data_IF_003337969802
#
_entry.id   IF_003337969802
#
_cell.length_a   1.000
_cell.length_b   1.000
_cell.length_c   1.000
_cell.angle_alpha   90.00
_cell.angle_beta   90.00
_cell.angle_gamma   90.00
#
_symmetry.space_group_name_H-M   'P 1'
#
loop_
_entity.id
_entity.type
_entity.pdbx_description
1 polymer ?
#
# COMPACT_ATOMS: atom_id res chain seq x y z
N UNK A 1 11.34 9.80 8.35
CA UNK A 1 10.29 9.13 7.32
C UNK A 1 9.39 9.97 7.25
N UNK A 2 8.91 10.51 6.02
CA UNK A 2 8.29 12.05 5.98
C UNK A 2 7.19 11.56 6.07
N UNK A 3 6.17 13.09 7.15
CA UNK A 3 4.65 12.82 6.71
C UNK A 3 4.37 13.06 5.72
N UNK A 4 3.09 12.43 5.47
CA UNK A 4 2.18 12.09 4.30
C UNK A 4 1.63 13.49 3.35
N UNK A 5 1.34 14.39 4.50
CA UNK A 5 1.12 15.28 4.42
C UNK A 5 1.28 16.91 3.59
N UNK A 6 2.59 16.35 3.56
CA UNK A 6 4.14 17.37 3.00
C UNK A 6 5.26 16.40 2.27
N UNK A 7 4.76 15.42 2.02
CA UNK A 7 5.71 14.20 1.29
C UNK A 7 5.99 14.66 -0.08
N UNK A 8 5.28 16.11 -0.58
CA UNK A 8 5.65 16.62 -1.88
C UNK A 8 7.11 17.81 -1.87
N UNK A 9 7.06 18.20 -0.65
CA UNK A 9 7.93 19.23 -0.14
C UNK A 9 9.46 18.75 -0.17
N UNK A 10 10.44 19.76 -0.47
CA UNK A 10 11.62 19.42 -0.62
C UNK A 10 12.56 18.24 -0.95
N UNK A 11 11.27 17.66 -2.36
CA UNK A 11 12.23 16.13 -2.62
C UNK A 11 13.62 16.81 -3.48
N UNK A 12 14.83 16.19 -3.01
CA UNK A 12 15.76 16.42 -3.64
C UNK A 12 15.95 16.21 -5.08
N UNK A 13 16.31 16.98 -5.47
CA UNK A 13 16.71 16.71 -7.42
C UNK A 13 17.14 15.38 -7.62
N UNK A 14 16.59 14.50 -8.78
CA UNK A 14 16.91 13.37 -8.64
C UNK A 14 16.96 13.84 -10.76
N UNK A 15 17.49 12.50 -11.22
CA UNK A 15 17.46 12.43 -13.27
C UNK A 15 15.88 11.53 -13.49
N UNK A 16 15.61 11.83 -14.46
CA UNK A 16 14.81 10.96 -14.46
C UNK A 16 15.26 9.21 -14.86
N UNK A 17 15.94 8.95 -15.47
CA UNK A 17 16.76 7.54 -15.05
C UNK A 17 16.73 7.09 -13.75
N UNK A 18 17.10 7.75 -12.82
CA UNK A 18 16.83 7.55 -11.06
C UNK A 18 15.87 7.61 -10.89
N UNK A 19 14.90 8.16 -11.11
CA UNK A 19 13.25 8.02 -10.80
C UNK A 19 12.75 6.63 -11.36
N UNK A 20 12.75 6.61 -12.62
CA UNK A 20 12.58 5.05 -13.26
C UNK A 20 12.90 3.90 -12.87
N UNK A 21 14.23 3.54 -12.03
CA UNK A 21 15.01 2.83 -11.32
C UNK A 21 14.18 2.61 -10.02
N UNK A 22 13.71 3.97 -9.43
CA UNK A 22 13.28 3.84 -8.01
C UNK A 22 12.00 3.03 -8.23
N UNK A 23 10.93 3.01 -9.37
CA UNK A 23 9.95 2.59 -9.92
C UNK A 23 9.76 1.09 -9.99
N UNK A 24 10.97 1.00 -10.67
CA UNK A 24 11.26 -0.43 -10.90
C UNK A 24 11.60 -0.90 -9.66
N UNK A 25 12.64 -0.58 -8.80
CA UNK A 25 12.95 -1.66 -7.63
C UNK A 25 11.16 -1.48 -6.46
N UNK A 26 10.61 -0.61 -6.95
CA UNK A 26 9.42 -0.32 -5.75
C UNK A 26 8.42 -1.18 -6.08
N UNK A 27 8.53 -1.16 -7.24
CA UNK A 27 7.28 -2.16 -8.37
C UNK A 27 7.77 -3.89 -8.20
N UNK A 28 9.09 -4.20 -7.89
CA UNK A 28 9.29 -5.74 -7.92
C UNK A 28 9.43 -5.89 -6.78
N UNK A 29 9.65 -5.02 -5.29
CA UNK A 29 9.20 -4.75 -4.22
C UNK A 29 7.52 -5.46 -4.03
N UNK A 30 6.95 -4.75 -4.25
CA UNK A 30 4.95 -4.99 -3.93
C UNK A 30 4.80 -5.83 -4.70
N UNK A 31 5.15 -6.05 -6.13
CA UNK A 31 5.07 -7.74 -6.77
C UNK A 31 5.33 -9.13 -5.79
N UNK A 32 6.54 -9.10 -4.96
CA UNK A 32 7.06 -9.90 -4.34
C UNK A 32 6.54 -9.94 -3.55
N UNK A 33 6.05 -9.11 -2.72
CA UNK A 33 5.56 -8.97 -1.52
C UNK A 33 3.70 -9.47 -1.57
N UNK A 34 3.29 -9.77 -2.65
CA UNK A 34 1.66 -10.00 -2.76
C UNK A 34 1.88 -11.72 -2.35
N UNK A 35 2.48 -12.17 -2.38
CA UNK A 35 2.20 -13.64 -2.03
C UNK A 35 2.35 -14.22 -0.52
N UNK A 36 3.22 -13.15 -0.06
CA UNK A 36 3.56 -13.03 1.47
C UNK A 36 2.67 -12.36 2.17
N UNK A 37 1.94 -11.68 1.66
CA UNK A 37 0.60 -10.86 2.44
C UNK A 37 -0.12 -11.83 2.30
N UNK A 38 -0.99 -12.57 1.38
CA UNK A 38 -1.70 -13.54 1.18
C UNK A 38 -1.53 -14.94 2.14
N UNK A 39 -0.12 -15.19 2.00
CA UNK A 39 0.35 -15.94 3.22
C UNK A 39 -0.32 -15.70 4.58
N UNK A 40 -0.09 -14.39 5.08
CA UNK A 40 -0.17 -13.89 5.93
C UNK A 40 -1.67 -13.97 6.67
N UNK A 41 -2.42 -13.22 5.56
CA UNK A 41 -3.74 -13.23 4.93
C UNK A 41 -4.25 -14.73 5.79
N UNK A 42 -3.90 -15.90 5.24
CA UNK A 42 -4.36 -17.17 5.79
C UNK A 42 -4.00 -16.97 6.95
N UNK A 43 -2.66 -17.29 7.89
CA UNK A 43 -2.45 -17.07 9.26
C UNK A 43 -3.45 -16.80 10.05
N UNK A 44 -3.77 -15.58 9.51
CA UNK A 44 -4.75 -14.47 10.66
C UNK A 44 -6.17 -15.14 10.74
N UNK A 45 -6.10 -15.94 9.41
CA UNK A 45 -8.11 -16.70 9.21
C UNK A 45 -7.70 -17.87 10.25
N UNK A 46 -6.35 -18.92 10.09
CA UNK A 46 -6.62 -19.69 10.76
C UNK A 46 -6.20 -19.80 12.56
N UNK A 47 -5.78 -18.48 12.50
CA UNK A 47 -5.97 -17.35 13.82
C UNK A 47 -7.18 -17.21 14.63
N UNK A 48 -8.01 -16.84 13.99
CA UNK A 48 -9.11 -16.35 14.33
C UNK A 48 -10.25 -17.71 14.24
N UNK A 49 -9.49 -18.55 13.89
CA UNK A 49 -10.81 -20.20 14.00
C UNK A 49 -9.67 -20.60 15.35
N UNK A 50 -8.83 -20.57 15.32
CA UNK A 50 -8.25 -20.82 16.97
C UNK A 50 -9.13 -20.11 18.08
N UNK A 51 -8.80 -18.95 18.18
CA UNK A 51 -9.48 -18.05 19.46
C UNK A 51 -10.55 -18.09 19.29
N UNK A 52 -11.95 -18.52 18.45
CA UNK A 52 -13.03 -18.44 18.52
C UNK A 52 -13.86 -20.33 19.19
N UNK A 53 -12.83 -20.74 19.42
CA UNK A 53 -12.77 -22.34 20.04
C UNK A 53 -11.69 -22.28 21.40
N UNK A 54 -10.77 -21.46 21.53
CA UNK A 54 -10.22 -21.19 22.76
C UNK A 54 -10.31 -19.61 23.91
N UNK A 55 -11.27 -18.71 23.32
CA UNK A 55 -11.83 -17.28 23.73
C UNK A 55 -10.54 -16.71 24.16
N UNK A 56 -9.23 -16.86 23.47
CA UNK A 56 -8.59 -16.35 23.54
C UNK A 56 -8.11 -15.35 22.60
N UNK A 57 -7.68 -14.44 22.34
CA UNK A 57 -7.20 -13.75 21.04
C UNK A 57 -5.39 -13.20 21.15
N UNK A 58 -4.75 -14.01 21.86
CA UNK A 58 -3.38 -13.32 21.63
C UNK A 58 -3.13 -13.48 20.16
N UNK A 59 -3.11 -15.30 20.18
CA UNK A 59 -2.71 -15.48 18.29
C UNK A 59 -2.97 -14.54 17.07
N UNK A 60 -4.34 -13.89 17.35
CA UNK A 60 -4.97 -13.67 16.22
C UNK A 60 -4.32 -12.18 16.31
N UNK A 61 -4.29 -11.43 17.33
CA UNK A 61 -3.66 -10.31 17.35
C UNK A 61 -2.35 -10.18 17.20
N UNK A 62 -1.20 -11.16 17.06
CA UNK A 62 -0.45 -11.64 17.00
C UNK A 62 -0.02 -11.52 15.17
N UNK A 63 -0.84 -12.34 14.75
CA UNK A 63 -1.13 -12.52 13.17
C UNK A 63 -1.39 -11.28 12.61
N UNK A 64 -2.41 -10.45 13.33
CA UNK A 64 -2.79 -9.16 12.59
C UNK A 64 -1.54 -8.20 12.69
N UNK A 65 -0.66 -8.18 13.49
CA UNK A 65 0.57 -7.67 13.74
C UNK A 65 1.71 -7.98 12.89
N UNK A 66 1.45 -9.16 12.30
CA UNK A 66 2.78 -9.51 11.45
C UNK A 66 2.15 -8.95 10.00
N UNK A 67 0.79 -9.41 9.69
CA UNK A 67 0.01 -8.96 8.61
C UNK A 67 0.24 -7.22 8.21
N UNK A 68 0.11 -6.30 9.23
CA UNK A 68 0.00 -5.52 9.31
C UNK A 68 1.45 -4.87 9.19
N UNK A 69 2.50 -5.18 9.52
CA UNK A 69 3.72 -4.87 8.93
C UNK A 69 3.79 -5.48 7.26
N UNK A 70 3.48 -6.68 7.19
CA UNK A 70 3.44 -6.52 5.79
C UNK A 70 2.79 -5.51 4.78
N UNK A 71 1.30 -5.02 5.23
CA UNK A 71 0.45 -3.52 4.53
C UNK A 71 1.30 -2.78 4.58
N UNK A 72 2.57 -2.04 5.81
CA UNK A 72 3.40 -1.54 6.37
C UNK A 72 4.25 -0.84 4.93
N UNK A 73 4.82 -2.23 4.23
CA UNK A 73 6.12 -2.50 3.54
C UNK A 73 5.47 -2.53 1.90
N UNK A 74 4.55 -2.75 2.07
CA UNK A 74 3.63 -2.58 0.35
C UNK A 74 3.18 -1.25 0.34
N UNK A 75 2.85 -0.71 0.95
CA UNK A 75 2.50 0.84 0.94
C UNK A 75 3.36 1.77 0.98
N UNK A 76 4.43 1.42 1.66
CA UNK A 76 5.94 2.09 1.50
C UNK A 76 5.97 1.32 0.28
N UNK A 77 5.97 0.48 -1.09
CA UNK A 77 6.62 0.96 -1.92
C UNK A 77 5.91 1.74 -2.87
N UNK A 78 4.51 1.68 -2.44
CA UNK A 78 3.94 2.59 -3.29
C UNK A 78 3.91 3.80 -3.11
N UNK A 79 4.57 4.56 -1.83
CA UNK A 79 4.60 5.63 -1.89
C UNK A 79 6.04 5.99 -2.64
N UNK A 80 6.66 5.00 -2.60
CA UNK A 80 8.29 5.57 -3.57
C UNK A 80 7.59 5.66 -5.00
N UNK A 81 6.62 4.82 -5.39
CA UNK A 81 6.42 4.73 -6.54
C UNK A 81 5.59 5.92 -6.96
N UNK A 82 4.62 6.73 -6.07
CA UNK A 82 4.31 8.08 -6.26
C UNK A 82 5.11 9.50 -6.20
N UNK A 83 5.96 8.99 -5.06
CA UNK A 83 6.78 10.31 -4.90
C UNK A 83 7.92 10.62 -6.21
N UNK A 84 8.19 9.47 -6.86
CA UNK A 84 8.99 9.33 -8.31
C UNK A 84 8.14 9.74 -9.56
N UNK A 85 6.89 9.24 -9.08
CA UNK A 85 6.07 9.82 -10.41
C UNK A 85 5.86 10.78 -10.38
N UNK A 86 5.50 11.75 -9.10
CA UNK A 86 5.25 13.05 -8.76
C UNK A 86 6.80 13.88 -9.50
N UNK A 87 7.45 13.68 -9.19
CA UNK A 87 8.44 13.99 -9.64
C UNK A 87 8.66 14.11 -11.19
N UNK A 88 8.77 13.22 -12.12
CA UNK A 88 8.51 13.00 -13.13
C UNK A 88 7.80 13.73 -13.90
N UNK A 89 6.57 13.51 -13.49
CA UNK A 89 5.23 14.54 -13.80
C UNK A 89 5.52 16.01 -13.68
N UNK A 90 6.48 16.45 -12.68
CA UNK A 90 7.09 17.75 -13.13
C UNK A 90 8.10 18.17 -14.51
N UNK A 91 8.76 16.92 -15.09
CA UNK A 91 9.64 17.27 -15.72
C UNK A 91 8.79 16.65 -17.19
N UNK A 92 7.73 15.80 -17.79
CA UNK A 92 7.54 15.26 -18.32
C UNK A 92 5.76 15.38 -18.25
N UNK A 93 5.23 15.98 -19.43
CA UNK A 93 3.55 16.11 -19.82
C UNK A 93 2.98 14.64 -19.53
N UNK A 94 3.57 13.43 -20.49
CA UNK A 94 3.38 12.26 -20.29
C UNK A 94 2.86 11.57 -18.96
N UNK A 95 3.83 11.84 -18.15
CA UNK A 95 3.94 10.95 -16.93
C UNK A 95 3.02 12.21 -16.09
N UNK A 96 2.62 13.42 -16.02
CA UNK A 96 1.67 13.83 -15.61
C UNK A 96 0.15 13.66 -16.00
N UNK A 97 -0.07 13.12 -17.06
CA UNK A 97 -1.02 12.90 -17.67
C UNK A 97 -0.95 11.07 -16.90
N UNK A 98 -0.18 10.70 -16.77
CA UNK A 98 -0.17 8.96 -16.14
C UNK A 98 -0.87 9.28 -14.43
N UNK A 99 0.06 10.37 -13.79
CA UNK A 99 0.30 10.63 -12.46
C UNK A 99 -1.47 11.16 -12.32
N UNK A 100 -2.11 11.56 -12.65
CA UNK A 100 -3.29 12.49 -12.93
C UNK A 100 -4.47 11.25 -13.08
N UNK A 101 -4.30 10.27 -13.41
CA UNK A 101 -5.33 9.16 -14.15
C UNK A 101 -4.96 7.89 -12.59
N UNK A 102 -3.96 7.85 -11.90
CA UNK A 102 -3.72 7.30 -11.19
C UNK A 102 -4.17 7.71 -9.74
N UNK A 103 -4.58 8.92 -9.60
CA UNK A 103 -4.14 9.56 -8.53
C UNK A 103 -5.04 8.96 -7.30
N UNK A 104 -6.06 8.93 -7.80
CA UNK A 104 -6.97 8.33 -6.65
C UNK A 104 -6.31 6.47 -5.83
N UNK A 105 -6.08 5.46 -6.82
CA UNK A 105 -5.34 4.79 -6.27
C UNK A 105 -4.01 4.89 -5.68
N UNK A 106 -3.34 5.51 -6.09
CA UNK A 106 -2.34 6.46 -5.45
C UNK A 106 -3.03 6.67 -3.96
N UNK A 107 -3.82 7.70 -4.06
CA UNK A 107 -3.78 8.32 -2.41
C UNK A 107 -4.29 7.26 -1.39
N UNK A 108 -5.46 6.24 -2.09
CA UNK A 108 -5.93 5.25 -1.09
C UNK A 108 -4.67 4.18 -0.61
N UNK A 109 -3.91 4.07 -1.23
CA UNK A 109 -2.79 3.16 -0.78
C UNK A 109 -1.34 4.03 -0.15
N UNK A 110 -1.44 5.20 -0.11
CA UNK A 110 -0.61 6.55 0.75
C UNK A 110 -1.11 7.11 2.06
N UNK A 111 -2.48 6.64 2.00
CA UNK A 111 -3.23 7.57 2.99
C UNK A 111 -3.25 6.58 4.32
N UNK A 112 -3.00 4.99 4.48
CA UNK A 112 -3.04 4.29 5.38
C UNK A 112 -1.67 4.34 5.76
N UNK A 113 -1.04 4.58 5.49
CA UNK A 113 0.60 4.52 5.72
C UNK A 113 1.00 5.06 7.06
N UNK A 114 1.02 6.30 7.71
CA UNK A 114 0.72 6.86 8.51
C UNK A 114 0.04 5.82 9.44
N UNK A 115 -0.93 5.52 9.24
CA UNK A 115 -1.56 4.80 10.57
C UNK A 115 -0.63 3.32 10.86
N UNK A 116 -0.19 2.77 9.16
CA UNK A 116 0.55 1.68 9.38
C UNK A 116 2.07 1.46 10.29
N UNK A 117 2.44 3.16 10.67
CA UNK A 117 3.83 3.28 11.73
C UNK A 117 3.15 3.15 12.79
N UNK A 118 1.63 2.80 13.59
CA UNK A 118 1.14 2.84 14.62
C UNK A 118 0.49 1.25 14.61
N UNK A 119 1.71 0.23 13.98
CA UNK A 119 1.07 -1.05 14.07
C UNK A 119 -0.05 -1.70 15.22
N UNK A 120 0.72 -1.64 16.15
CA UNK A 120 0.00 -2.14 17.29
C UNK A 120 -1.18 -1.07 17.71
N UNK A 121 -1.82 0.43 17.62
CA UNK A 121 -2.68 0.74 17.91
C UNK A 121 -3.92 0.40 17.21
N UNK A 122 -2.99 0.18 15.20
CA UNK A 122 -3.67 -0.37 14.47
C UNK A 122 -4.65 -1.45 14.65
N UNK A 123 -3.86 -2.61 15.67
CA UNK A 123 -4.72 -3.95 15.65
C UNK A 123 -5.32 -3.74 16.95
N UNK A 124 -5.20 -3.08 17.77
CA UNK A 124 -6.25 -2.87 18.97
C UNK A 124 -7.35 -2.14 18.19
N UNK A 125 -7.63 -1.44 17.48
CA UNK A 125 -8.65 -0.58 16.69
C UNK A 125 -9.86 -1.70 16.09
N UNK A 126 -8.98 -2.47 15.26
CA UNK A 126 -9.77 -3.69 14.65
C UNK A 126 -10.28 -4.73 15.88
N UNK A 127 -10.59 -4.81 17.34
CA UNK A 127 -11.00 -5.63 18.04
C UNK A 127 -12.14 -4.11 18.77
N UNK A 128 -12.17 -3.58 18.24
CA UNK A 128 -13.35 -2.39 18.88
C UNK A 128 -14.49 -1.84 17.67
N UNK A 129 -13.74 -1.75 16.82
CA UNK A 129 -14.81 -1.19 15.47
C UNK A 129 -15.70 -2.19 14.63
N UNK A 130 -16.02 -2.89 15.63
CA UNK A 130 -17.14 -4.19 15.09
C UNK A 130 -18.26 -4.37 15.60
N UNK A 131 -19.19 -4.30 15.21
CA UNK A 131 -20.65 -4.93 16.00
C UNK A 131 -20.53 -6.49 16.17
N UNK A 132 -19.85 -7.35 15.97
CA UNK A 132 -19.18 -8.32 15.84
C UNK A 132 -17.22 -8.55 15.77
N UNK A 133 -16.87 -9.21 17.27
CA UNK A 133 -15.02 -9.03 16.90
C UNK A 133 -15.26 -9.63 15.78
N UNK A 134 -13.76 -9.00 15.55
CA UNK A 134 -12.69 -9.19 14.30
C UNK A 134 -13.87 -9.47 12.92
N UNK A 135 -14.49 -9.04 12.70
CA UNK A 135 -15.58 -8.93 11.70
C UNK A 135 -14.44 -8.80 10.12
N UNK A 136 -13.47 -7.57 10.59
CA UNK A 136 -12.31 -7.16 9.59
C UNK A 136 -11.76 -8.66 8.81
N UNK A 137 -11.83 -9.27 9.83
CA UNK A 137 -10.55 -10.99 9.28
C UNK A 137 -11.49 -11.37 8.35
N UNK A 138 -12.70 -11.95 8.32
CA UNK A 138 -13.85 -12.19 7.67
C UNK A 138 -14.19 -11.78 6.39
N UNK A 139 -14.37 -10.08 6.59
CA UNK A 139 -14.48 -9.68 5.26
C UNK A 139 -13.05 -9.17 4.47
N UNK A 140 -11.84 -9.48 5.03
CA UNK A 140 -10.37 -9.35 4.49
C UNK A 140 -10.24 -7.51 4.27
N UNK A 141 -11.23 -6.58 5.35
CA UNK A 141 -11.13 -5.39 5.15
C UNK A 141 -10.83 -4.35 6.36
N UNK A 142 -9.56 -4.24 6.26
CA UNK A 142 -9.39 -3.70 8.33
C UNK A 142 -9.35 -2.12 7.78
N UNK A 143 -9.83 -1.36 9.19
CA UNK A 143 -10.36 -0.39 9.28
C UNK A 143 -9.10 0.67 9.75
N UNK A 144 -8.59 1.62 8.98
CA UNK A 144 -7.53 2.75 9.35
C UNK A 144 -7.95 3.64 8.97
N UNK A 145 -8.31 4.53 10.53
CA UNK A 145 -8.92 6.01 10.68
C UNK A 145 -10.01 6.26 9.40
N UNK A 146 -11.18 5.85 9.25
CA UNK A 146 -12.43 5.69 8.51
C UNK A 146 -11.62 5.10 7.20
N UNK A 147 -10.84 4.68 6.94
CA UNK A 147 -10.43 4.01 5.67
C UNK A 147 -10.61 1.86 5.86
N UNK A 148 -11.20 1.86 4.64
CA UNK A 148 -11.24 0.32 4.72
C UNK A 148 -10.11 0.11 3.81
N UNK A 149 -8.94 -0.80 3.80
CA UNK A 149 -8.51 -1.23 3.01
C UNK A 149 -7.69 -2.88 3.36
N UNK A 150 -7.41 -3.01 2.10
CA UNK A 150 -6.96 -4.41 2.10
C UNK A 150 -5.41 -4.58 0.97
N UNK A 151 -4.36 -5.63 0.73
CA UNK A 151 -4.03 -5.78 -0.32
C UNK A 151 -4.45 -7.20 -0.85
N UNK A 152 -5.58 -7.14 -2.09
CA UNK A 152 -6.00 -8.24 -2.91
C UNK A 152 -5.05 -8.16 -4.32
N UNK A 153 -6.28 -8.70 -5.26
CA UNK A 153 -5.52 -8.86 -6.85
C UNK A 153 -6.05 -7.50 -7.13
N UNK A 154 -6.74 -6.90 -7.05
CA UNK A 154 -7.38 -5.62 -7.49
C UNK A 154 -6.49 -4.90 -7.29
N UNK A 155 -5.86 -4.69 -6.02
CA UNK A 155 -4.45 -4.05 -5.53
C UNK A 155 -3.27 -4.59 -6.50
N UNK A 156 -3.12 -5.29 -6.86
CA UNK A 156 -2.07 -6.17 -7.69
C UNK A 156 -1.81 -5.68 -8.81
N UNK A 157 -3.48 -5.75 -9.72
CA UNK A 157 -3.75 -5.40 -10.85
C UNK A 157 -3.24 -3.75 -11.00
N UNK A 158 -4.04 -3.13 -10.40
CA UNK A 158 -3.34 -1.77 -10.14
C UNK A 158 -2.24 -1.33 -10.28
N UNK A 159 -0.80 -2.00 -9.79
CA UNK A 159 -0.26 -1.68 -9.67
C UNK A 159 0.73 -1.95 -11.07
N UNK A 160 -0.01 -3.27 -11.45
CA UNK A 160 0.73 -3.32 -13.09
C UNK A 160 0.12 -2.77 -13.70
N UNK A 161 -1.30 -2.02 -13.82
CA UNK A 161 -1.15 -0.87 -14.82
C UNK A 161 -0.76 0.58 -14.68
N UNK A 162 -0.71 0.88 -13.30
CA UNK A 162 0.00 1.99 -13.19
C UNK A 162 1.79 1.74 -13.46
N UNK A 163 2.23 0.99 -13.32
CA UNK A 163 3.45 0.24 -13.95
C UNK A 163 4.05 0.31 -15.53
N UNK A 164 2.90 -0.44 -15.66
CA UNK A 164 2.70 -0.35 -17.93
C UNK A 164 2.83 1.35 -18.00
N UNK A 165 1.52 1.84 -17.31
CA UNK A 165 1.38 3.35 -18.30
C UNK A 165 2.56 3.95 -17.73
N UNK A 166 3.33 3.88 -16.87
CA UNK A 166 4.41 4.89 -16.77
C UNK A 166 5.84 4.37 -18.13
N UNK A 167 5.84 2.98 -18.39
CA UNK A 167 6.57 2.60 -18.87
C UNK A 167 6.05 2.64 -20.51
N UNK A 168 5.09 3.37 -20.56
CA UNK A 168 4.25 3.27 -22.15
C UNK A 168 4.55 4.90 -22.38
N UNK A 169 4.52 5.92 -21.42
CA UNK A 169 4.38 7.13 -20.78
C UNK A 169 6.06 7.82 -21.30
N UNK A 170 6.86 6.61 -20.70
CA UNK A 170 8.35 6.66 -21.08
C UNK A 170 8.58 6.85 -22.17
N UNK A 171 8.38 5.70 -23.28
CA UNK A 171 8.64 5.71 -24.78
C UNK A 171 7.99 6.82 -25.91
N UNK A 172 6.86 7.46 -25.37
CA UNK A 172 6.16 8.65 -26.16
C UNK A 172 6.99 9.67 -26.53
N UNK A 173 7.08 10.41 -27.89
CA UNK A 173 7.26 11.63 -28.10
C UNK A 173 6.91 12.79 -27.34
N UNK A 174 7.46 13.85 -27.44
CA UNK A 174 6.96 14.79 -26.75
C UNK A 174 6.18 15.25 -27.19
N UNK A 175 4.61 15.46 -26.81
CA UNK A 175 3.72 16.45 -27.51
C UNK A 175 4.25 17.77 -28.16
N UNK A 176 4.89 18.29 -29.66
CA UNK A 176 4.47 19.79 -29.49
C UNK A 176 3.64 20.68 -29.56
#
# INVERSE_FOLDING_TARGET
MRDVSNRHSGLPPRSPEMLYNVIRKFYRGAVSHYDLIQEKKSDVVAARERSLTTKDDSELRQALHTLFLEFHFYVTCWLQIELALYRLAKQDAAQAVVLAKFQSILERHVAVREQLDQTEACVNQQAVDGEVAWSCVEQDAYWFDGISFTVDQASLNSLHQLFQAIQTAKNEPPLK
#
